data_IF_307318858315
#
_entry.id   IF_307318858315
#
_cell.length_a   1.000
_cell.length_b   1.000
_cell.length_c   1.000
_cell.angle_alpha   90.00
_cell.angle_beta   90.00
_cell.angle_gamma   90.00
#
_symmetry.space_group_name_H-M   'P 1'
#
loop_
_entity.id
_entity.type
_entity.pdbx_description
1 polymer ?
#
# COMPACT_ATOMS: atom_id res chain seq x y z
N UNK A 1 2.05 -5.58 13.61
CA UNK A 1 3.46 -5.45 13.42
C UNK A 1 4.26 -4.43 12.48
N UNK A 2 4.79 -3.00 12.87
CA UNK A 2 4.78 -1.95 12.46
C UNK A 2 6.18 -2.15 11.43
N UNK A 3 5.93 -1.10 10.35
CA UNK A 3 6.76 -1.47 8.89
C UNK A 3 6.52 -0.03 8.74
N UNK A 4 7.68 0.36 7.67
CA UNK A 4 7.37 1.08 6.81
C UNK A 4 7.50 0.91 5.70
N UNK A 5 6.90 1.93 5.28
CA UNK A 5 5.97 2.14 4.16
C UNK A 5 6.59 3.16 2.87
N UNK A 6 6.45 2.59 1.82
CA UNK A 6 7.22 3.59 0.74
C UNK A 6 6.25 3.38 -0.24
N UNK A 7 5.21 3.96 -1.13
CA UNK A 7 4.58 3.69 -2.37
C UNK A 7 5.33 4.24 -3.34
N UNK A 8 5.58 3.35 -4.74
CA UNK A 8 6.37 2.81 -5.62
C UNK A 8 5.79 3.58 -6.69
N UNK A 9 4.72 4.15 -6.77
CA UNK A 9 4.03 4.47 -7.88
C UNK A 9 2.99 6.21 -7.51
N UNK A 10 3.45 7.12 -8.57
CA UNK A 10 2.58 8.15 -8.30
C UNK A 10 1.53 8.00 -9.77
N UNK A 11 -0.04 7.94 -9.12
CA UNK A 11 -0.98 7.89 -10.65
C UNK A 11 -0.96 6.85 -11.50
N UNK A 12 -0.21 5.84 -10.81
CA UNK A 12 0.39 4.76 -11.79
C UNK A 12 1.48 4.18 -12.47
N UNK A 13 1.92 5.87 -12.29
CA UNK A 13 3.60 6.15 -13.31
C UNK A 13 4.48 5.66 -11.68
N UNK A 14 5.50 4.62 -11.91
CA UNK A 14 6.31 4.41 -11.11
C UNK A 14 7.79 5.22 -11.22
N UNK A 15 8.04 5.08 -9.82
CA UNK A 15 8.98 6.06 -9.25
C UNK A 15 10.52 5.22 -9.57
N UNK A 16 10.84 5.83 -10.15
CA UNK A 16 12.59 5.96 -10.39
C UNK A 16 13.56 5.75 -9.03
N UNK A 17 14.63 5.04 -9.00
CA UNK A 17 15.34 5.15 -7.90
C UNK A 17 15.57 6.35 -7.12
N UNK A 18 15.64 7.40 -7.38
CA UNK A 18 15.80 8.61 -6.48
C UNK A 18 15.04 8.97 -5.92
N UNK A 19 13.82 8.85 -6.62
CA UNK A 19 12.18 9.21 -6.32
C UNK A 19 11.73 8.43 -4.43
N UNK A 20 11.95 7.52 -5.13
CA UNK A 20 11.59 6.37 -4.01
C UNK A 20 12.81 6.37 -2.68
N UNK A 21 14.02 6.59 -2.94
CA UNK A 21 15.25 7.06 -1.71
C UNK A 21 14.82 8.30 -1.14
N UNK A 22 14.09 9.15 -1.78
CA UNK A 22 13.80 10.51 -1.32
C UNK A 22 12.31 10.18 -0.94
N UNK A 23 11.17 9.45 -1.01
CA UNK A 23 10.13 9.50 -0.67
C UNK A 23 9.52 9.08 1.48
N UNK A 24 8.72 10.02 1.58
CA UNK A 24 8.47 9.25 2.74
C UNK A 24 8.03 8.12 2.77
N UNK A 25 8.85 7.58 3.71
CA UNK A 25 8.43 6.18 4.78
C UNK A 25 7.51 6.33 5.94
N UNK A 26 6.13 5.85 5.58
CA UNK A 26 5.54 6.00 6.66
C UNK A 26 5.52 5.09 7.81
N UNK A 27 5.63 4.96 9.01
CA UNK A 27 5.24 3.61 9.67
C UNK A 27 3.93 3.08 10.28
N UNK A 28 3.45 2.14 10.18
CA UNK A 28 2.33 1.89 10.15
C UNK A 28 2.20 0.57 10.65
N UNK A 29 1.06 -0.17 10.85
CA UNK A 29 0.58 -2.12 10.89
C UNK A 29 0.15 -2.05 9.47
N UNK A 30 0.18 -3.19 8.61
CA UNK A 30 -0.34 -3.68 7.57
C UNK A 30 -1.35 -4.98 7.73
N UNK A 31 -2.70 -4.45 7.79
CA UNK A 31 -3.78 -5.52 7.48
C UNK A 31 -3.64 -5.84 5.97
N UNK A 32 -3.55 -7.18 6.11
CA UNK A 32 -4.70 -7.67 4.26
C UNK A 32 -5.28 -9.58 5.01
N UNK A 33 -6.93 -8.25 4.33
CA UNK A 33 -8.23 -8.70 4.38
C UNK A 33 -8.82 -9.44 2.93
N UNK A 34 -9.64 -10.33 3.06
CA UNK A 34 -10.66 -10.65 2.16
C UNK A 34 -11.38 -9.47 2.43
N UNK A 35 -12.42 -9.42 1.66
CA UNK A 35 -13.69 -8.11 2.20
C UNK A 35 -14.13 -7.57 0.63
N UNK A 36 -15.33 -7.31 0.56
CA UNK A 36 -15.92 -6.15 -0.41
C UNK A 36 -15.58 -5.52 -1.07
N UNK A 37 -15.55 -5.25 -2.39
CA UNK A 37 -14.61 -3.73 -2.70
C UNK A 37 -15.51 -3.87 -3.81
N UNK A 38 -16.57 -2.33 -3.32
CA UNK A 38 -17.26 -1.99 -4.08
C UNK A 38 -17.19 -1.64 -5.81
N UNK A 39 -15.83 -0.12 -5.33
CA UNK A 39 -15.11 -0.47 -6.71
C UNK A 39 -15.19 -1.48 -7.54
N UNK A 40 -14.92 -2.45 -7.12
CA UNK A 40 -14.29 -3.63 -8.00
C UNK A 40 -15.58 -3.89 -8.81
N UNK A 41 -16.62 -4.46 -7.89
CA UNK A 41 -18.04 -5.16 -8.17
C UNK A 41 -18.19 -6.66 -7.34
N UNK A 42 -16.63 -7.02 -6.69
CA UNK A 42 -16.44 -8.25 -6.14
C UNK A 42 -15.46 -7.81 -5.46
N UNK A 43 -15.31 -9.24 -4.41
CA UNK A 43 -14.32 -9.65 -3.21
C UNK A 43 -13.01 -9.64 -3.97
N UNK A 44 -11.99 -8.77 -2.95
CA UNK A 44 -11.17 -8.49 -3.10
C UNK A 44 -10.09 -8.46 -1.87
N UNK A 45 -8.96 -9.09 -2.00
CA UNK A 45 -7.64 -9.00 -0.94
C UNK A 45 -7.57 -7.21 -0.99
N UNK A 46 -7.83 -6.90 0.51
CA UNK A 46 -7.02 -5.54 0.41
C UNK A 46 -6.49 -5.10 1.16
N UNK A 47 -5.49 -4.58 0.54
CA UNK A 47 -4.06 -4.08 1.89
C UNK A 47 -4.54 -2.53 2.64
N UNK A 48 -4.92 -2.38 4.03
CA UNK A 48 -5.06 -1.70 4.44
C UNK A 48 -3.86 -1.12 5.60
N UNK A 49 -3.29 0.23 5.63
CA UNK A 49 -2.66 0.88 6.62
C UNK A 49 -2.80 1.14 7.74
N UNK A 50 -2.98 0.49 9.00
CA UNK A 50 -3.17 1.33 10.27
C UNK A 50 -2.33 2.20 10.86
N UNK A 51 -2.48 3.42 11.18
CA UNK A 51 -1.64 3.90 11.55
C UNK A 51 -1.16 3.53 13.42
N UNK A 52 0.26 4.28 13.71
CA UNK A 52 0.69 3.92 14.93
C UNK A 52 -0.40 4.62 16.02
N UNK A 53 -0.62 5.71 15.84
CA UNK A 53 -1.93 5.87 16.89
C UNK A 53 -3.05 5.76 16.28
N UNK A 54 -4.22 5.35 17.02
CA UNK A 54 -5.44 4.55 16.57
C UNK A 54 -6.37 5.31 15.99
N UNK A 55 -6.09 6.81 16.66
CA UNK A 55 -7.34 8.08 16.48
C UNK A 55 -6.81 8.55 15.26
N UNK A 56 -5.96 8.30 14.62
CA UNK A 56 -5.71 8.91 13.48
C UNK A 56 -5.99 8.08 12.67
N UNK A 57 -6.60 8.94 11.44
CA UNK A 57 -7.16 8.63 10.11
C UNK A 57 -5.76 7.22 8.66
N UNK A 58 -6.37 6.86 8.40
CA UNK A 58 -5.43 5.62 7.41
C UNK A 58 -4.72 6.93 6.61
N UNK A 59 -3.03 6.55 7.12
CA UNK A 59 -2.58 7.18 5.81
C UNK A 59 -2.02 7.12 4.53
N UNK A 60 -2.76 5.70 4.18
CA UNK A 60 -2.59 5.82 2.74
C UNK A 60 -4.39 5.14 2.52
N UNK A 61 -4.37 5.00 1.10
CA UNK A 61 -5.74 4.80 0.87
C UNK A 61 -5.82 3.32 0.61
N UNK A 62 -6.40 2.15 0.61
CA UNK A 62 -6.67 0.60 0.80
C UNK A 62 -6.02 0.72 -0.72
N UNK A 63 -5.17 0.14 -0.94
CA UNK A 63 -5.02 -1.28 -2.06
C UNK A 63 -5.19 -2.51 -2.04
N UNK A 64 -6.48 -2.08 -3.49
CA UNK A 64 -7.83 -2.96 -3.64
C UNK A 64 -6.81 -4.33 -4.45
N UNK A 65 -7.03 -5.71 -4.73
CA UNK A 65 -6.12 -6.51 -5.42
C UNK A 65 -5.18 -7.20 -4.78
N UNK A 66 -4.49 -6.26 -3.90
CA UNK A 66 -3.60 -6.59 -2.92
C UNK A 66 -2.81 -8.38 -3.08
N UNK A 67 -1.80 -8.12 -3.59
CA UNK A 67 -0.86 -9.38 -4.03
C UNK A 67 0.26 -8.75 -3.93
N UNK A 68 1.19 -10.52 -3.35
CA UNK A 68 2.73 -9.91 -2.79
C UNK A 68 3.23 -10.17 -3.94
N UNK A 69 3.93 -9.47 -4.68
CA UNK A 69 4.92 -9.49 -5.80
C UNK A 69 6.33 -9.85 -5.48
N UNK A 70 6.59 -9.50 -4.43
CA UNK A 70 8.14 -9.75 -3.74
C UNK A 70 8.52 -10.11 -1.98
N UNK A 71 9.18 -10.64 -1.77
CA UNK A 71 9.51 -10.93 -0.34
C UNK A 71 10.97 -11.34 -0.30
N UNK A 72 11.84 -10.78 0.83
CA UNK A 72 12.94 -11.11 1.12
C UNK A 72 12.79 -11.00 2.80
N UNK A 73 13.87 -11.50 3.58
CA UNK A 73 14.22 -11.33 5.16
C UNK A 73 13.81 -10.23 5.58
N UNK A 74 13.98 -8.45 4.56
CA UNK A 74 13.73 -7.32 5.09
C UNK A 74 13.52 -6.50 4.74
N UNK A 75 12.26 -7.40 4.17
CA UNK A 75 10.51 -6.58 3.70
C UNK A 75 9.99 -7.51 3.03
N UNK A 76 9.19 -7.22 2.05
CA UNK A 76 7.82 -7.16 1.20
C UNK A 76 7.72 -6.17 0.06
N UNK A 77 6.65 -6.50 -0.82
CA UNK A 77 6.21 -5.65 -1.77
C UNK A 77 4.96 -6.02 -1.94
N UNK A 78 3.77 -5.55 -1.78
CA UNK A 78 2.59 -5.37 -2.06
C UNK A 78 1.74 -4.68 -3.22
N UNK A 79 1.62 -5.15 -4.06
CA UNK A 79 1.02 -4.50 -5.45
C UNK A 79 -0.10 -4.60 -5.42
N UNK A 80 -1.05 -3.69 -6.47
CA UNK A 80 -2.40 -3.74 -6.52
C UNK A 80 -3.07 -2.35 -7.07
N UNK A 81 -4.26 -2.16 -6.89
CA UNK A 81 -4.76 -0.44 -7.62
C UNK A 81 -5.21 -0.22 -6.55
N UNK A 82 -5.01 1.55 -5.81
CA UNK A 82 -5.49 2.32 -5.23
C UNK A 82 -6.54 3.43 -5.92
N UNK A 83 -7.46 3.84 -5.50
CA UNK A 83 -8.85 4.93 -6.05
C UNK A 83 -8.46 6.42 -5.44
N UNK A 84 -7.64 6.86 -6.12
CA UNK A 84 -7.85 8.20 -6.34
C UNK A 84 -8.67 9.31 -7.33
N UNK A 85 -9.35 9.78 -6.81
CA UNK A 85 -10.59 11.15 -7.39
C UNK A 85 -11.19 10.19 -8.04
N UNK A 86 -11.63 9.09 -7.53
CA UNK A 86 -12.65 8.09 -8.43
C UNK A 86 -12.18 7.30 -9.69
N UNK A 87 -10.26 7.49 -9.81
CA UNK A 87 -9.62 6.33 -10.95
C UNK A 87 -8.69 5.51 -9.69
N UNK A 88 -8.54 4.28 -10.47
CA UNK A 88 -7.90 3.59 -10.27
C UNK A 88 -6.91 3.23 -10.71
N UNK A 89 -5.81 3.31 -9.69
CA UNK A 89 -4.02 3.77 -9.93
C UNK A 89 -3.82 2.55 -9.96
N UNK A 90 -2.86 1.62 -10.75
CA UNK A 90 -1.56 0.65 -10.58
C UNK A 90 -0.78 1.54 -9.23
N UNK A 91 -0.76 0.67 -7.95
CA UNK A 91 0.22 0.98 -7.07
C UNK A 91 0.80 -0.66 -6.79
N UNK A 92 2.37 0.63 -5.86
CA UNK A 92 2.82 -0.95 -5.25
C UNK A 92 3.52 -0.30 -3.74
N UNK A 93 3.20 -1.02 -2.74
CA UNK A 93 3.71 -0.58 -1.32
C UNK A 93 5.10 -1.32 -1.11
N UNK A 94 6.38 -0.71 -0.75
CA UNK A 94 7.56 -1.32 -0.65
C UNK A 94 7.64 -1.17 1.26
N UNK A 95 7.01 -2.41 1.46
CA UNK A 95 7.41 -2.67 3.29
C UNK A 95 8.27 -3.06 3.90
N UNK A 96 8.73 -2.69 4.94
CA UNK A 96 10.39 -3.28 5.28
C UNK A 96 10.23 -2.70 6.62
N UNK A 97 11.01 -3.38 7.63
CA UNK A 97 11.36 -3.43 8.71
C UNK A 97 11.85 -2.02 9.30
N UNK A 98 11.57 -1.65 10.38
CA UNK A 98 11.48 -0.07 11.30
C UNK A 98 13.16 0.35 11.67
#
# INVERSE_FOLDING_TARGET
MYVLVTRRRHLGVGLDQAAVRSAEAIKGDIEVRLDKAPCLGREANIAQMRPVDPMCASPLPLLYDATMTWMSTNGFVLSGVEEVDGVMYAQSWWCRET
#
